data_IF_657473581608
#
_entry.id   IF_657473581608
#
_cell.length_a   1.000
_cell.length_b   1.000
_cell.length_c   1.000
_cell.angle_alpha   90.00
_cell.angle_beta   90.00
_cell.angle_gamma   90.00
#
_symmetry.space_group_name_H-M   'P 1'
#
loop_
_entity.id
_entity.type
_entity.pdbx_description
1 polymer ?
#
# COMPACT_ATOMS: atom_id res chain seq x y z
N UNK A 1 -12.96 -7.11 2.69
CA UNK A 1 -11.39 -7.03 1.74
C UNK A 1 -10.56 -7.69 2.64
N UNK A 2 -10.65 -9.16 2.50
CA UNK A 2 -9.42 -9.58 3.32
C UNK A 2 -7.66 -9.16 2.99
N UNK A 3 -7.64 -8.47 2.78
CA UNK A 3 -6.24 -8.05 2.63
C UNK A 3 -5.10 -8.28 3.75
N UNK A 4 -4.19 -9.20 3.37
CA UNK A 4 -3.36 -9.19 3.92
C UNK A 4 -1.96 -7.82 4.16
N UNK A 5 -2.01 -7.32 5.76
CA UNK A 5 -1.40 -6.49 5.51
C UNK A 5 0.32 -6.62 6.58
N UNK A 6 1.55 -6.23 5.26
CA UNK A 6 2.61 -6.96 5.68
C UNK A 6 3.49 -5.52 6.15
N UNK A 7 4.49 -4.92 7.44
CA UNK A 7 4.85 -3.82 7.81
C UNK A 7 6.51 -4.83 8.02
N UNK A 8 7.02 -3.53 7.03
CA UNK A 8 8.68 -3.46 7.26
C UNK A 8 9.18 -2.73 8.48
N UNK A 9 10.01 -3.21 8.68
CA UNK A 9 10.73 -2.33 9.86
C UNK A 9 11.74 -2.06 9.52
N UNK A 10 12.30 -1.13 10.42
CA UNK A 10 11.07 -0.30 11.66
C UNK A 10 10.50 0.36 11.03
N UNK A 11 9.15 0.46 11.61
CA UNK A 11 8.12 0.90 11.82
C UNK A 11 8.36 2.15 12.44
N UNK A 12 7.76 3.24 12.08
CA UNK A 12 7.77 4.59 13.00
C UNK A 12 6.55 4.78 13.93
N UNK A 13 5.89 3.77 13.77
CA UNK A 13 4.48 3.62 14.61
C UNK A 13 4.48 2.52 14.98
N UNK A 14 4.13 2.67 16.52
CA UNK A 14 3.43 1.25 17.51
C UNK A 14 1.78 0.98 17.05
N UNK A 15 1.46 -0.09 16.69
CA UNK A 15 0.44 -0.83 16.72
C UNK A 15 0.22 -0.65 18.60
N UNK A 16 0.49 0.48 19.37
CA UNK A 16 -0.59 -0.12 20.06
C UNK A 16 -2.00 0.56 20.36
N UNK A 17 -2.61 -1.03 20.31
CA UNK A 17 -3.77 -1.75 20.56
C UNK A 17 -4.63 -0.53 21.17
N UNK A 18 -4.18 0.48 22.09
CA UNK A 18 -4.97 1.79 22.57
C UNK A 18 -5.26 2.78 21.40
N UNK A 19 -4.55 2.75 20.63
CA UNK A 19 -5.23 3.83 19.13
C UNK A 19 -6.30 3.38 18.46
N UNK A 20 -6.07 1.87 18.47
CA UNK A 20 -7.28 1.61 17.68
C UNK A 20 -8.42 1.01 17.92
N UNK A 21 -8.52 0.49 19.57
CA UNK A 21 -9.72 0.68 20.33
C UNK A 21 -10.38 2.06 20.65
N UNK A 22 -9.38 3.20 20.16
CA UNK A 22 -10.44 4.39 20.64
C UNK A 22 -11.09 4.74 19.11
N UNK A 23 -10.43 4.08 17.73
CA UNK A 23 -11.62 4.47 16.29
C UNK A 23 -12.59 3.60 16.66
N UNK A 24 -12.84 2.09 17.25
CA UNK A 24 -14.22 1.96 17.73
C UNK A 24 -13.96 0.50 16.01
N UNK A 25 -13.25 0.23 16.16
CA UNK A 25 -12.40 -0.97 14.85
C UNK A 25 -12.62 -2.05 15.89
N UNK A 26 -13.54 -2.57 15.94
CA UNK A 26 -14.39 -4.18 16.25
C UNK A 26 -13.10 -5.04 15.34
N UNK A 27 -12.97 -4.65 14.06
CA UNK A 27 -12.55 -5.38 12.89
C UNK A 27 -10.89 -5.65 13.40
N UNK A 28 -10.05 -4.44 14.08
CA UNK A 28 -8.99 -5.17 14.13
C UNK A 28 -8.58 -6.53 14.49
N UNK A 29 -9.75 -7.43 15.58
CA UNK A 29 -9.05 -8.42 15.63
C UNK A 29 -9.07 -9.48 14.58
N UNK A 30 -9.52 -9.17 12.92
CA UNK A 30 -9.85 -9.73 11.99
C UNK A 30 -8.66 -9.62 11.02
N UNK A 31 -7.59 -8.38 10.88
CA UNK A 31 -6.73 -8.40 10.36
C UNK A 31 -5.52 -9.16 10.67
N UNK A 32 -5.21 -9.75 9.26
CA UNK A 32 -4.03 -10.54 8.92
C UNK A 32 -2.76 -9.78 8.67
N UNK A 33 -2.28 -9.65 9.70
CA UNK A 33 -0.43 -8.59 10.07
C UNK A 33 0.24 -9.47 10.08
N UNK A 34 1.34 -8.79 9.54
CA UNK A 34 2.54 -9.71 9.22
C UNK A 34 3.93 -8.50 9.64
N UNK A 35 4.92 -8.89 10.40
CA UNK A 35 5.99 -7.96 10.94
C UNK A 35 7.10 -8.23 9.89
N UNK A 36 8.00 -7.68 9.48
CA UNK A 36 9.06 -8.47 8.64
C UNK A 36 10.71 -7.36 8.98
N UNK A 37 11.46 -8.33 9.50
CA UNK A 37 12.63 -7.12 9.68
C UNK A 37 13.33 -6.53 8.98
N UNK A 38 13.11 -6.60 7.41
CA UNK A 38 13.62 -6.23 6.52
C UNK A 38 12.83 -6.30 5.17
N UNK A 39 13.43 -5.74 3.74
CA UNK A 39 12.42 -5.49 2.44
C UNK A 39 12.51 -6.32 1.64
N UNK A 40 14.13 -7.58 1.95
CA UNK A 40 14.59 -8.68 1.06
C UNK A 40 13.71 -9.87 2.16
N UNK A 41 13.63 -10.23 3.22
CA UNK A 41 12.57 -10.25 3.66
C UNK A 41 11.31 -10.95 3.49
N UNK A 42 10.65 -9.64 3.09
CA UNK A 42 8.96 -9.64 2.65
C UNK A 42 9.14 -10.39 0.92
N UNK A 43 10.16 -9.53 0.31
CA UNK A 43 9.82 -9.89 -0.91
C UNK A 43 10.41 -11.24 -1.35
N UNK A 44 11.00 -12.14 -1.15
CA UNK A 44 11.38 -13.73 -0.81
C UNK A 44 9.90 -14.58 -0.60
N UNK A 45 8.86 -13.72 -0.12
CA UNK A 45 7.87 -14.74 0.65
C UNK A 45 6.36 -14.20 -0.49
N UNK A 46 6.84 -13.56 -1.96
CA UNK A 46 5.47 -13.07 -2.33
C UNK A 46 6.59 -12.62 -3.70
N UNK A 47 5.45 -12.90 -4.91
CA UNK A 47 5.58 -13.01 -6.57
C UNK A 47 6.19 -11.87 -6.82
N UNK A 48 7.25 -11.82 -6.95
CA UNK A 48 7.94 -10.08 -7.65
C UNK A 48 7.41 -9.06 -8.64
N UNK A 49 6.81 -10.49 -9.30
CA UNK A 49 5.71 -9.43 -10.38
C UNK A 49 4.23 -9.16 -9.93
N UNK A 50 4.04 -9.00 -8.80
CA UNK A 50 2.82 -8.84 -8.46
C UNK A 50 2.61 -7.35 -7.71
N UNK A 51 4.17 -6.87 -7.66
CA UNK A 51 4.39 -5.50 -7.15
C UNK A 51 4.04 -4.43 -7.63
N UNK A 52 3.01 -3.28 -7.06
CA UNK A 52 2.96 -2.16 -7.50
C UNK A 52 3.42 -1.00 -6.72
N UNK A 53 4.06 0.11 -6.76
CA UNK A 53 4.81 0.71 -5.85
C UNK A 53 3.70 2.11 -5.64
N UNK A 54 3.92 2.39 -4.77
CA UNK A 54 2.82 3.95 -4.51
C UNK A 54 3.69 5.09 -4.43
N UNK A 55 3.84 5.78 -5.52
CA UNK A 55 4.71 7.00 -5.34
C UNK A 55 4.15 8.76 -6.18
N UNK A 56 3.96 9.80 -5.60
CA UNK A 56 3.71 10.97 -5.90
C UNK A 56 4.41 11.10 -7.14
N UNK A 57 5.69 10.66 -7.17
CA UNK A 57 6.70 11.30 -8.50
C UNK A 57 6.61 10.34 -9.61
N UNK A 58 5.78 8.48 -9.48
CA UNK A 58 5.26 7.81 -10.55
C UNK A 58 5.00 8.77 -11.74
N UNK A 59 4.88 8.14 -12.70
CA UNK A 59 4.37 8.75 -13.76
C UNK A 59 3.27 8.27 -14.68
N UNK A 60 2.81 7.04 -14.33
CA UNK A 60 1.42 6.24 -14.66
C UNK A 60 1.00 6.01 -13.24
N UNK A 61 -0.90 6.61 -13.83
CA UNK A 61 -1.85 6.69 -13.27
C UNK A 61 -2.80 5.44 -12.46
N UNK A 62 -2.80 4.97 -11.09
CA UNK A 62 -3.18 3.72 -10.33
C UNK A 62 -4.45 3.23 -11.40
N UNK A 63 -5.40 4.28 -11.95
CA UNK A 63 -6.45 3.58 -12.82
C UNK A 63 -6.28 3.28 -14.37
N UNK A 64 -4.69 3.05 -14.74
CA UNK A 64 -4.68 3.03 -15.63
C UNK A 64 -3.40 1.29 -15.45
N UNK A 65 -3.60 0.77 -14.48
CA UNK A 65 -2.45 -0.76 -14.07
C UNK A 65 -3.40 -1.33 -13.90
N UNK A 66 -3.10 -2.68 -14.90
CA UNK A 66 -4.25 -4.15 -14.81
C UNK A 66 -4.12 -4.78 -13.98
N UNK A 67 -4.74 -4.39 -12.88
CA UNK A 67 -4.95 -5.31 -11.13
C UNK A 67 -5.19 -6.52 -11.29
N UNK A 68 -4.99 -7.38 -10.67
CA UNK A 68 -5.23 -8.48 -10.67
C UNK A 68 -5.41 -9.48 -9.27
N UNK A 69 -5.72 -10.63 -8.66
CA UNK A 69 -5.57 -10.90 -7.45
C UNK A 69 -4.38 -11.14 -7.20
N UNK A 70 -3.69 -11.33 -6.16
CA UNK A 70 -2.60 -11.48 -5.34
C UNK A 70 -1.90 -10.21 -5.55
N UNK A 71 -1.79 -9.14 -6.34
CA UNK A 71 -1.61 -7.82 -6.30
C UNK A 71 -0.87 -7.79 -4.52
N UNK A 72 0.12 -6.79 -5.14
CA UNK A 72 1.05 -6.57 -3.84
C UNK A 72 1.23 -4.79 -3.95
N UNK A 73 0.59 -3.91 -3.10
CA UNK A 73 0.43 -2.56 -3.09
C UNK A 73 1.57 -2.08 -1.94
N UNK A 74 2.76 -1.70 -2.56
CA UNK A 74 3.85 -0.97 -1.62
C UNK A 74 3.64 0.95 -1.32
N UNK A 75 3.73 0.26 0.06
CA UNK A 75 3.88 2.12 0.54
C UNK A 75 4.68 2.41 1.20
N UNK A 76 5.55 3.92 0.90
CA UNK A 76 6.82 4.34 1.54
C UNK A 76 5.84 5.23 2.87
N UNK A 77 6.91 5.56 3.49
CA UNK A 77 6.79 6.32 4.90
C UNK A 77 5.70 7.82 4.05
N UNK A 78 5.12 8.26 5.07
CA UNK A 78 4.56 9.36 4.96
C UNK A 78 5.31 10.28 4.59
N UNK A 79 6.54 10.83 5.29
CA UNK A 79 7.61 12.08 5.05
C UNK A 79 8.30 11.93 3.85
N UNK A 80 8.76 10.80 4.00
CA UNK A 80 9.72 10.58 3.05
C UNK A 80 9.43 9.82 1.76
N UNK A 81 8.62 9.12 1.86
CA UNK A 81 7.85 8.14 0.62
C UNK A 81 8.74 6.59 0.35
N UNK A 82 8.73 6.04 -0.73
CA UNK A 82 9.65 4.79 -0.74
C UNK A 82 11.33 4.97 -1.30
N UNK A 83 12.38 4.15 -0.37
CA UNK A 83 13.50 4.58 -0.76
C UNK A 83 13.75 4.63 -2.25
N UNK A 84 14.88 4.68 -3.38
CA UNK A 84 15.25 5.01 -4.50
C UNK A 84 15.72 3.57 -4.88
N UNK A 85 16.22 2.88 -3.97
CA UNK A 85 16.27 1.25 -4.35
C UNK A 85 15.17 0.16 -4.09
N UNK A 86 14.38 0.73 -4.07
CA UNK A 86 13.08 -0.29 -3.60
C UNK A 86 12.26 0.36 -4.68
N UNK A 87 11.94 1.62 -5.39
CA UNK A 87 11.28 1.92 -6.72
C UNK A 87 11.97 3.12 -7.66
N UNK A 88 11.85 3.01 -8.56
CA UNK A 88 12.23 3.37 -9.76
C UNK A 88 10.61 4.31 -10.54
N UNK A 89 10.77 5.65 -10.10
CA UNK A 89 9.25 6.37 -10.71
C UNK A 89 9.46 5.85 -12.11
N UNK A 90 9.63 5.51 -13.15
CA UNK A 90 9.94 5.00 -14.47
C UNK A 90 9.31 3.49 -14.73
N UNK A 91 9.36 2.84 -13.49
CA UNK A 91 9.23 1.56 -13.65
C UNK A 91 7.25 1.29 -14.14
N UNK A 92 7.05 0.66 -14.73
CA UNK A 92 5.75 0.79 -15.28
C UNK A 92 4.95 0.36 -14.16
N UNK A 93 5.04 -0.36 -12.74
CA UNK A 93 4.23 -0.49 -11.64
C UNK A 93 4.48 0.31 -10.67
N UNK A 94 4.92 1.15 -10.94
CA UNK A 94 5.28 2.94 -10.40
C UNK A 94 3.95 3.87 -10.50
N UNK A 95 2.87 3.69 -9.47
CA UNK A 95 2.07 4.01 -9.68
C UNK A 95 1.53 5.59 -8.70
N UNK A 96 0.75 6.28 -9.33
CA UNK A 96 0.42 7.51 -8.65
C UNK A 96 -0.78 7.57 -8.57
N UNK A 97 -1.64 8.33 -7.43
CA UNK A 97 -2.85 8.87 -7.75
C UNK A 97 -2.81 10.56 -8.31
N UNK A 98 -3.76 10.73 -8.82
CA UNK A 98 -3.89 12.23 -9.19
C UNK A 98 -3.88 13.05 -8.14
N UNK A 99 -3.27 14.52 -8.20
CA UNK A 99 -3.06 14.85 -6.83
C UNK A 99 -3.14 16.57 -7.36
N UNK A 100 -3.87 17.56 -6.94
CA UNK A 100 -3.53 18.95 -7.38
C UNK A 100 -2.25 19.65 -6.70
N UNK A 101 -1.54 20.49 -7.32
CA UNK A 101 -0.49 21.43 -6.91
C UNK A 101 -0.67 21.87 -5.60
N UNK A 102 -1.45 21.80 -4.85
CA UNK A 102 -1.98 22.49 -3.44
C UNK A 102 -2.25 21.61 -2.53
N UNK A 103 -1.97 20.26 -3.07
CA UNK A 103 -1.90 18.95 -2.05
C UNK A 103 -0.43 18.43 -2.16
N UNK A 104 0.18 18.41 -1.27
CA UNK A 104 1.83 17.40 -1.01
C UNK A 104 1.63 16.20 -1.53
N UNK A 105 0.81 15.23 -0.58
CA UNK A 105 0.33 13.93 -0.61
C UNK A 105 -1.13 13.96 -0.27
N UNK A 106 -1.81 13.05 -0.23
CA UNK A 106 -2.81 12.27 0.48
C UNK A 106 -2.17 11.61 2.01
N UNK A 107 -3.14 11.56 2.98
CA UNK A 107 -2.36 10.79 4.03
C UNK A 107 -2.09 9.27 3.71
N UNK A 108 -1.64 8.48 4.07
CA UNK A 108 -1.56 7.00 3.69
C UNK A 108 -2.45 5.86 4.16
N UNK A 109 -3.64 6.64 4.92
CA UNK A 109 -4.79 5.00 5.21
C UNK A 109 -5.68 5.42 3.69
N UNK A 110 -5.86 6.91 3.69
CA UNK A 110 -6.87 7.36 2.64
C UNK A 110 -6.73 6.91 1.51
N UNK A 111 -4.67 6.65 0.95
CA UNK A 111 -4.38 6.38 -0.42
C UNK A 111 -4.47 5.06 -0.05
N UNK A 112 -4.01 4.45 0.84
CA UNK A 112 -4.59 2.75 1.07
C UNK A 112 -5.98 2.21 0.58
N UNK A 113 -6.79 3.06 0.68
CA UNK A 113 -8.24 2.70 0.74
C UNK A 113 -8.59 3.03 -0.58
N UNK A 114 -8.02 4.20 -1.42
CA UNK A 114 -8.20 4.23 -2.69
C UNK A 114 -7.69 2.97 -3.48
N UNK A 115 -6.31 2.74 -3.11
CA UNK A 115 -6.05 1.78 -4.17
C UNK A 115 -6.74 0.12 -3.93
N UNK A 116 -7.16 0.00 -2.67
CA UNK A 116 -7.75 -1.03 -2.41
C UNK A 116 -9.27 -1.38 -2.93
N UNK A 117 -10.21 0.10 -2.84
CA UNK A 117 -11.51 -0.29 -3.51
C UNK A 117 -10.91 -0.31 -5.07
N UNK A 118 -10.06 0.47 -5.95
CA UNK A 118 -9.71 0.23 -7.07
C UNK A 118 -9.99 -0.77 -7.99
N UNK A 119 -8.69 -2.09 -6.69
CA UNK A 119 -8.46 -3.22 -7.25
C UNK A 119 -9.58 -3.83 -7.05
N UNK A 120 -10.38 -3.81 -5.63
CA UNK A 120 -11.67 -4.52 -5.70
C UNK A 120 -12.85 -3.96 -7.06
N UNK A 121 -12.44 -2.71 -7.36
CA UNK A 121 -13.24 -2.86 -8.56
C UNK A 121 -12.91 -3.59 -9.95
N UNK A 122 -11.74 -3.23 -10.27
CA UNK A 122 -10.56 -4.30 -11.34
C UNK A 122 -11.18 -5.86 -10.92
N UNK A 123 -10.82 -6.40 -9.88
CA UNK A 123 -10.87 -7.90 -9.60
C UNK A 123 -12.71 -8.22 -9.55
N UNK A 124 -13.33 -7.50 -9.63
CA UNK A 124 -14.87 -7.79 -9.90
C UNK A 124 -15.27 -8.74 -8.14
N UNK A 125 -14.84 -7.77 -6.87
CA UNK A 125 -15.29 -8.88 -5.65
C UNK A 125 -16.61 -8.43 -5.28
N UNK A 126 -17.67 -8.74 -6.48
CA UNK A 126 -18.88 -8.74 -6.07
C UNK A 126 -19.81 -10.35 -6.90
N UNK A 127 -19.24 -11.23 -6.79
CA UNK A 127 -19.98 -12.09 -7.38
C UNK A 127 -19.34 -13.68 -6.53
#
# INVERSE_FOLDING_TARGET
MGAKLWIVEPASFSFEERRLRRAGLDYWQHLDIERVPNWETLTSKLDPARFFFLSKFAKRHLWDAPMSVGDVFVFGRETSGLPSHIMDPHDERALRLPTTEKVRSLNLATTAGIVLYEHVRQCSYLS
#
